data_IF_263963868665
#
_entry.id   IF_263963868665
#
_cell.length_a   1.000
_cell.length_b   1.000
_cell.length_c   1.000
_cell.angle_alpha   90.00
_cell.angle_beta   90.00
_cell.angle_gamma   90.00
#
_symmetry.space_group_name_H-M   'P 1'
#
loop_
_entity.id
_entity.type
_entity.pdbx_description
1 polymer ?
#
# COMPACT_ATOMS: atom_id res chain seq x y z
N UNK A 1 -16.59 -18.37 -1.87
CA UNK A 1 -15.81 -16.97 -2.02
C UNK A 1 -14.49 -18.01 -2.79
N UNK A 2 -13.79 -18.61 -1.87
CA UNK A 2 -12.47 -18.97 -2.31
C UNK A 2 -12.48 -19.73 -3.48
N UNK A 3 -13.73 -20.63 -3.71
CA UNK A 3 -13.22 -21.65 -5.21
C UNK A 3 -13.63 -20.44 -6.36
N UNK A 4 -14.34 -19.46 -6.21
CA UNK A 4 -14.37 -18.02 -7.23
C UNK A 4 -12.70 -17.40 -7.41
N UNK A 5 -12.40 -16.96 -6.28
CA UNK A 5 -11.03 -16.47 -6.10
C UNK A 5 -9.98 -17.22 -7.13
N UNK A 6 -9.78 -18.54 -6.69
CA UNK A 6 -8.99 -19.51 -7.27
C UNK A 6 -9.36 -19.74 -9.04
N UNK A 7 -10.77 -19.82 -9.33
CA UNK A 7 -10.99 -19.59 -10.54
C UNK A 7 -10.43 -18.23 -11.18
N UNK A 8 -10.85 -17.36 -10.85
CA UNK A 8 -10.38 -15.76 -11.16
C UNK A 8 -9.01 -15.87 -11.96
N UNK A 9 -8.12 -16.58 -10.76
CA UNK A 9 -6.49 -16.50 -10.79
C UNK A 9 -6.08 -17.31 -11.88
N UNK A 10 -6.77 -18.54 -12.65
CA UNK A 10 -6.35 -19.50 -13.55
C UNK A 10 -7.28 -19.02 -14.70
N UNK A 11 -8.34 -17.97 -14.86
CA UNK A 11 -8.84 -18.11 -15.66
C UNK A 11 -8.97 -16.77 -16.37
N UNK A 12 -7.76 -15.62 -16.24
CA UNK A 12 -7.58 -14.07 -16.30
C UNK A 12 -5.77 -14.60 -16.94
N UNK A 13 -5.45 -14.02 -17.34
CA UNK A 13 -3.93 -14.04 -18.24
C UNK A 13 -3.61 -12.78 -18.80
N UNK A 14 -2.74 -11.86 -18.80
CA UNK A 14 -1.96 -10.79 -19.53
C UNK A 14 -0.70 -11.03 -20.09
N UNK A 15 -0.31 -10.39 -21.05
CA UNK A 15 0.85 -9.96 -21.56
C UNK A 15 1.08 -8.85 -21.90
N UNK A 16 2.26 -7.95 -21.84
CA UNK A 16 3.30 -6.75 -21.73
C UNK A 16 2.38 -6.26 -23.58
N UNK A 17 1.79 -5.51 -24.02
CA UNK A 17 1.30 -5.14 -24.99
C UNK A 17 2.43 -4.91 -25.72
N UNK A 18 2.97 -5.25 -26.99
CA UNK A 18 4.26 -4.48 -28.23
C UNK A 18 4.10 -3.42 -28.65
N UNK A 19 2.81 -3.40 -29.08
CA UNK A 19 2.15 -2.24 -30.11
C UNK A 19 1.43 -1.43 -29.79
N UNK A 20 1.69 -0.16 -29.70
CA UNK A 20 0.35 1.02 -29.13
C UNK A 20 -0.56 1.70 -30.34
N UNK A 21 -1.58 1.03 -30.26
CA UNK A 21 -2.54 1.55 -30.86
C UNK A 21 -3.37 3.06 -30.73
N UNK A 22 -2.56 3.18 -29.47
CA UNK A 22 -3.11 4.96 -28.85
C UNK A 22 -1.18 5.64 -28.22
N UNK A 23 -1.18 6.62 -28.73
CA UNK A 23 0.14 7.44 -28.70
C UNK A 23 -0.54 7.52 -27.21
N UNK A 24 0.59 7.18 -26.20
CA UNK A 24 0.37 6.63 -24.58
C UNK A 24 1.93 7.17 -24.15
N UNK A 25 1.66 8.28 -22.90
CA UNK A 25 2.73 8.94 -22.30
C UNK A 25 3.73 7.24 -22.04
N UNK A 26 4.98 7.28 -21.49
CA UNK A 26 6.01 7.26 -21.38
C UNK A 26 5.78 6.26 -19.69
N UNK A 27 4.72 6.98 -19.10
CA UNK A 27 4.56 6.24 -17.74
C UNK A 27 3.35 5.14 -17.49
N UNK A 28 2.56 5.19 -18.56
CA UNK A 28 2.02 4.37 -19.30
C UNK A 28 1.72 2.52 -19.49
N UNK A 29 2.08 1.81 -18.97
CA UNK A 29 2.58 0.22 -19.82
C UNK A 29 0.83 -0.28 -19.88
N UNK A 30 1.10 -1.01 -20.98
CA UNK A 30 0.23 -1.77 -21.01
C UNK A 30 -0.12 -3.18 -21.24
N UNK A 31 -1.17 -3.74 -20.15
CA UNK A 31 -1.22 -5.32 -20.48
C UNK A 31 -2.59 -5.65 -21.09
N UNK A 32 -2.06 -6.69 -22.19
CA UNK A 32 -3.03 -7.11 -23.16
C UNK A 32 -3.94 -8.30 -22.23
N UNK A 33 -5.02 -8.47 -21.75
CA UNK A 33 -5.77 -9.77 -20.95
C UNK A 33 -6.69 -9.98 -21.53
N UNK A 34 -6.96 -11.43 -21.22
CA UNK A 34 -7.83 -12.62 -21.84
C UNK A 34 -8.50 -13.14 -20.69
N UNK A 35 -9.72 -13.45 -20.43
CA UNK A 35 -10.12 -13.80 -19.38
C UNK A 35 -11.17 -15.06 -20.05
N UNK A 36 -10.77 -16.45 -20.12
CA UNK A 36 -11.75 -18.12 -20.08
C UNK A 36 -12.38 -17.99 -19.57
N UNK A 37 -13.62 -18.10 -19.97
CA UNK A 37 -14.85 -18.45 -19.09
C UNK A 37 -15.18 -20.00 -19.91
N UNK A 38 -16.21 -21.03 -19.06
CA UNK A 38 -16.74 -21.83 -19.77
C UNK A 38 -17.64 -21.77 -20.93
N UNK A 39 -18.01 -20.07 -21.37
CA UNK A 39 -18.54 -19.65 -22.25
C UNK A 39 -17.80 -18.94 -23.33
N UNK A 40 -16.41 -19.06 -23.23
CA UNK A 40 -15.83 -18.47 -24.09
C UNK A 40 -14.71 -17.88 -23.79
N UNK A 41 -13.93 -16.63 -24.60
CA UNK A 41 -12.74 -15.82 -24.02
C UNK A 41 -13.19 -14.07 -24.23
N UNK A 42 -13.00 -13.49 -23.27
CA UNK A 42 -12.86 -12.41 -23.32
C UNK A 42 -11.60 -11.41 -23.40
N UNK A 43 -11.79 -10.76 -24.36
CA UNK A 43 -10.53 -10.02 -24.41
C UNK A 43 -10.74 -8.45 -24.06
N UNK A 44 -9.20 -7.55 -23.84
CA UNK A 44 -9.22 -6.29 -23.24
C UNK A 44 -7.22 -5.84 -22.29
N UNK A 45 -7.58 -4.66 -22.67
CA UNK A 45 -6.02 -3.58 -22.14
C UNK A 45 -6.71 -3.30 -21.19
N UNK A 46 -5.61 -3.50 -20.12
CA UNK A 46 -4.98 -2.67 -18.95
C UNK A 46 -3.97 -1.45 -19.11
N UNK A 47 -4.51 -0.21 -18.70
CA UNK A 47 -3.61 0.62 -18.49
C UNK A 47 -3.13 0.95 -17.41
N UNK A 48 -2.02 0.51 -16.95
CA UNK A 48 -1.10 1.28 -15.97
C UNK A 48 -0.28 2.26 -15.58
N UNK A 49 -1.19 3.88 -15.22
CA UNK A 49 -0.75 4.81 -15.12
C UNK A 49 -0.15 5.17 -13.89
N UNK A 50 1.83 5.06 -14.18
CA UNK A 50 2.28 5.34 -12.57
C UNK A 50 2.27 6.57 -12.80
N UNK A 51 1.89 6.78 -11.06
CA UNK A 51 2.49 8.25 -10.72
C UNK A 51 3.13 8.58 -9.74
N UNK A 52 4.11 9.62 -10.38
CA UNK A 52 5.21 9.91 -8.80
C UNK A 52 5.16 11.45 -8.88
N UNK A 53 5.72 12.24 -10.19
CA UNK A 53 4.97 13.51 -10.38
C UNK A 53 4.72 14.54 -11.57
N UNK A 54 3.72 13.41 -11.83
CA UNK A 54 2.92 13.70 -12.83
C UNK A 54 2.15 14.57 -13.04
N UNK A 55 1.89 16.05 -13.81
CA UNK A 55 1.05 16.89 -13.91
C UNK A 55 -0.61 15.64 -13.96
N UNK A 56 -1.38 17.04 -13.28
CA UNK A 56 -2.93 16.86 -13.30
C UNK A 56 -3.17 16.29 -14.99
N UNK A 57 -2.83 17.49 -15.61
CA UNK A 57 -3.57 17.09 -16.81
C UNK A 57 -3.18 15.95 -17.37
N UNK A 58 -1.62 15.27 -17.90
CA UNK A 58 -1.61 13.80 -18.02
C UNK A 58 -2.46 13.02 -17.82
N UNK A 59 -2.45 12.82 -16.71
CA UNK A 59 -3.67 11.54 -15.64
C UNK A 59 -4.95 12.23 -16.06
N UNK A 60 -5.61 12.83 -16.33
CA UNK A 60 -6.89 13.05 -17.00
C UNK A 60 -7.01 12.69 -18.34
N UNK A 61 -5.92 12.94 -19.33
CA UNK A 61 -5.96 12.96 -20.87
C UNK A 61 -6.09 11.32 -20.91
N UNK A 62 -5.28 10.38 -20.08
CA UNK A 62 -5.19 9.08 -20.43
C UNK A 62 -6.60 8.75 -20.31
N UNK A 63 -7.58 9.10 -18.61
CA UNK A 63 -8.75 8.51 -18.78
C UNK A 63 -9.70 8.90 -20.05
N UNK A 64 -9.39 10.28 -20.27
CA UNK A 64 -10.61 10.60 -21.46
C UNK A 64 -10.19 10.03 -22.47
N UNK A 65 -9.20 9.57 -23.18
CA UNK A 65 -8.96 9.12 -24.27
C UNK A 65 -9.40 7.54 -24.37
N UNK A 66 -8.64 6.95 -23.55
CA UNK A 66 -9.49 5.56 -23.33
C UNK A 66 -10.64 5.19 -23.05
N UNK A 67 -11.51 6.01 -22.61
CA UNK A 67 -12.91 6.15 -21.56
C UNK A 67 -13.16 4.31 -21.14
N UNK A 68 -12.71 4.19 -19.75
CA UNK A 68 -12.58 3.04 -19.59
C UNK A 68 -14.10 2.50 -19.37
N UNK A 69 -13.94 0.74 -19.09
CA UNK A 69 -15.39 0.09 -18.09
C UNK A 69 -14.66 0.46 -16.86
N UNK A 70 -13.97 0.45 -16.66
CA UNK A 70 -13.04 0.28 -15.05
C UNK A 70 -12.35 1.70 -14.70
N UNK A 71 -12.21 1.71 -13.92
CA UNK A 71 -10.89 2.49 -13.16
C UNK A 71 -10.79 2.03 -11.53
N UNK A 72 -9.28 1.59 -11.71
CA UNK A 72 -8.73 1.03 -10.00
C UNK A 72 -7.80 2.30 -9.76
N UNK A 73 -7.74 2.17 -8.21
CA UNK A 73 -6.60 3.74 -7.67
C UNK A 73 -6.04 2.10 -6.63
N UNK A 74 -4.77 2.82 -6.43
CA UNK A 74 -4.19 2.30 -5.21
C UNK A 74 -4.52 3.57 -4.24
N UNK A 75 -5.40 2.99 -3.45
CA UNK A 75 -6.23 3.45 -2.36
C UNK A 75 -7.01 2.02 -1.70
N UNK A 76 -7.20 2.05 -0.19
CA UNK A 76 -8.10 0.82 0.19
C UNK A 76 -8.87 1.89 0.87
N UNK A 77 -10.06 0.77 1.32
CA UNK A 77 -11.65 1.49 1.51
C UNK A 77 -11.36 1.93 2.95
N UNK A 78 -10.57 2.52 4.14
CA UNK A 78 -11.01 2.58 5.16
C UNK A 78 -9.99 4.40 4.45
N UNK A 79 -9.81 4.49 3.61
CA UNK A 79 -9.05 5.41 3.11
C UNK A 79 -10.13 6.25 1.88
N UNK A 80 -11.04 6.38 1.86
CA UNK A 80 -12.00 6.24 0.64
C UNK A 80 -12.30 8.11 1.07
N UNK A 81 -12.43 8.36 2.19
CA UNK A 81 -12.68 9.77 2.75
C UNK A 81 -11.89 10.54 1.36
N UNK A 82 -10.51 10.05 1.29
CA UNK A 82 -9.38 11.15 0.90
C UNK A 82 -10.19 11.39 -0.53
N UNK A 83 -11.49 10.41 -1.29
CA UNK A 83 -11.59 11.02 -2.65
C UNK A 83 -13.17 11.98 -2.44
N UNK A 84 -13.59 12.29 -1.34
CA UNK A 84 -14.53 12.99 -1.15
C UNK A 84 -14.58 14.56 -0.33
N UNK A 85 -13.34 14.33 0.34
CA UNK A 85 -13.00 15.52 1.00
C UNK A 85 -11.97 16.38 0.01
N UNK A 86 -12.37 17.88 0.16
CA UNK A 86 -11.37 19.01 -0.38
C UNK A 86 -9.82 18.89 -0.07
N UNK A 87 -9.28 19.06 -1.04
CA UNK A 87 -7.43 19.03 -0.44
C UNK A 87 -7.06 20.00 0.19
N UNK A 88 -7.59 20.89 0.58
CA UNK A 88 -7.47 22.22 1.65
C UNK A 88 -7.91 21.79 2.83
N UNK A 89 -8.78 20.87 3.32
CA UNK A 89 -9.49 20.62 4.01
C UNK A 89 -8.66 19.37 4.47
N UNK A 90 -7.99 18.18 3.49
CA UNK A 90 -7.28 17.33 3.90
C UNK A 90 -5.86 17.71 4.27
N UNK A 91 -5.54 18.60 3.81
CA UNK A 91 -4.18 19.67 3.74
C UNK A 91 -4.13 20.35 5.51
N UNK A 92 -5.22 21.01 6.05
CA UNK A 92 -5.28 21.24 7.06
C UNK A 92 -5.23 20.29 8.40
N UNK A 93 -5.83 19.10 8.19
CA UNK A 93 -6.04 17.73 8.92
C UNK A 93 -4.67 16.92 8.58
N UNK A 94 -3.92 16.96 7.76
CA UNK A 94 -2.11 16.81 7.94
C UNK A 94 -1.30 17.88 8.59
N UNK A 95 -1.34 18.62 8.19
CA UNK A 95 -0.81 20.03 9.40
C UNK A 95 -1.49 20.56 10.70
N UNK A 96 -2.63 19.67 11.38
CA UNK A 96 -2.83 19.77 12.62
C UNK A 96 -2.32 18.58 12.86
N UNK A 97 -1.36 19.46 14.03
CA UNK A 97 -0.47 19.00 15.35
C UNK A 97 -1.76 18.28 16.25
N UNK A 98 -2.90 17.99 16.02
CA UNK A 98 -4.06 17.12 16.81
C UNK A 98 -3.42 15.98 16.80
N UNK A 99 -2.91 14.89 17.89
CA UNK A 99 -3.38 15.21 18.95
C UNK A 99 -2.52 13.88 19.69
N UNK A 100 -2.19 14.73 20.96
CA UNK A 100 -1.44 14.37 22.02
C UNK A 100 -2.31 13.03 23.00
N UNK A 101 -3.49 13.36 23.43
CA UNK A 101 -4.74 12.74 23.56
C UNK A 101 -4.52 11.44 22.90
N UNK A 102 -4.90 11.51 21.52
CA UNK A 102 -5.15 10.34 20.90
C UNK A 102 -3.81 9.42 20.28
N UNK A 103 -3.10 9.78 20.56
CA UNK A 103 -1.40 9.52 20.73
C UNK A 103 -1.30 8.52 21.64
N UNK A 104 -1.84 9.10 22.96
CA UNK A 104 -1.49 7.77 24.18
C UNK A 104 -2.64 6.69 23.82
N UNK A 105 -3.76 6.87 23.29
CA UNK A 105 -5.00 6.00 23.38
C UNK A 105 -4.18 5.13 22.20
N UNK A 106 -3.90 5.65 20.68
CA UNK A 106 -3.31 4.92 19.82
C UNK A 106 -1.91 4.10 20.18
N UNK A 107 -1.08 4.46 21.07
CA UNK A 107 -0.16 3.68 21.79
C UNK A 107 -0.38 2.46 22.45
N UNK A 108 -1.47 2.98 23.46
CA UNK A 108 -1.74 1.92 23.83
C UNK A 108 -2.37 0.90 23.25
N UNK A 109 -3.55 0.81 22.55
CA UNK A 109 -3.91 0.09 21.35
C UNK A 109 -2.84 -0.63 20.09
N UNK A 110 -1.97 0.13 19.86
CA UNK A 110 -1.30 -0.82 18.83
C UNK A 110 0.64 -0.53 18.65
N UNK A 111 0.74 0.06 19.89
CA UNK A 111 2.65 -0.10 20.71
C UNK A 111 3.00 0.98 19.82
N UNK A 112 3.89 1.32 21.04
CA UNK A 112 5.18 2.71 20.25
C UNK A 112 5.21 2.56 19.06
N UNK A 113 6.14 1.28 18.16
CA UNK A 113 6.68 1.27 17.42
C UNK A 113 5.59 1.75 16.19
N UNK A 114 4.62 0.93 16.09
CA UNK A 114 3.26 1.34 15.72
C UNK A 114 3.20 2.81 15.09
N UNK A 115 3.00 3.68 16.22
CA UNK A 115 2.31 5.02 16.30
C UNK A 115 3.68 5.41 16.07
N UNK A 116 4.82 5.49 16.25
CA UNK A 116 6.20 6.15 15.31
C UNK A 116 6.13 6.08 13.78
N UNK A 117 6.09 4.63 13.70
CA UNK A 117 5.88 4.36 12.35
C UNK A 117 4.42 5.20 11.06
N UNK A 118 3.48 5.25 11.73
CA UNK A 118 2.49 6.17 11.38
C UNK A 118 2.52 7.52 11.76
N UNK A 119 3.15 8.01 12.75
CA UNK A 119 3.43 9.25 12.95
C UNK A 119 4.87 9.94 12.23
N UNK A 120 5.83 8.84 11.57
CA UNK A 120 6.95 9.37 10.65
C UNK A 120 6.02 9.35 9.06
N UNK A 121 5.35 8.50 9.10
CA UNK A 121 4.53 8.02 7.48
C UNK A 121 3.25 9.46 7.43
N UNK A 122 3.11 10.10 8.12
CA UNK A 122 2.28 11.37 8.34
C UNK A 122 2.95 12.27 8.20
N UNK A 123 4.65 12.71 8.90
CA UNK A 123 5.46 13.53 8.79
C UNK A 123 5.98 13.73 6.98
N UNK A 124 6.56 12.59 6.45
CA UNK A 124 6.54 12.18 5.71
C UNK A 124 5.86 12.74 4.33
N UNK A 125 4.34 11.95 4.25
CA UNK A 125 3.34 13.06 3.62
C UNK A 125 3.26 13.86 3.41
N UNK A 126 2.64 15.15 4.58
CA UNK A 126 2.79 16.34 5.02
C UNK A 126 4.03 17.40 4.33
N UNK A 127 4.72 16.64 4.64
CA UNK A 127 6.29 17.40 4.13
C UNK A 127 6.47 17.24 2.91
N UNK A 128 6.30 15.81 1.88
CA UNK A 128 5.65 15.67 0.33
C UNK A 128 4.58 16.83 -0.04
N UNK A 129 3.40 16.30 0.71
CA UNK A 129 2.43 17.56 0.09
C UNK A 129 2.66 19.24 0.16
N UNK A 130 3.58 19.77 0.90
CA UNK A 130 4.42 21.33 0.93
C UNK A 130 4.73 21.43 0.06
N UNK A 131 6.43 20.35 -0.73
CA UNK A 131 7.06 20.36 -1.74
C UNK A 131 6.20 20.64 -3.41
N UNK A 132 5.22 19.61 -2.99
CA UNK A 132 4.76 19.22 -4.21
C UNK A 132 3.34 20.15 -4.75
N UNK A 133 3.18 21.12 -3.56
CA UNK A 133 2.09 22.08 -3.40
C UNK A 133 0.12 21.01 -3.41
N UNK A 134 0.67 19.75 -3.45
CA UNK A 134 -0.67 18.69 -3.85
C UNK A 134 -0.66 17.93 -3.39
N UNK A 135 -2.00 17.37 -2.34
CA UNK A 135 -1.60 16.47 -1.42
C UNK A 135 -1.84 15.26 -1.99
N UNK A 136 -1.16 14.13 -1.25
CA UNK A 136 -0.87 12.90 -1.77
C UNK A 136 -1.99 12.19 -1.55
N UNK A 137 -2.53 11.12 -2.72
CA UNK A 137 -3.69 11.02 -3.26
C UNK A 137 -4.44 11.44 -4.30
N UNK A 138 -3.84 12.97 -4.30
CA UNK A 138 -5.26 13.83 -5.01
C UNK A 138 -5.04 13.21 -6.69
N UNK A 139 -4.27 12.63 -7.17
CA UNK A 139 -4.18 11.34 -8.59
C UNK A 139 -5.33 10.68 -8.29
N UNK A 140 -6.06 10.08 -7.23
CA UNK A 140 -7.20 9.07 -6.73
C UNK A 140 -8.23 9.96 -7.39
N UNK A 141 -8.24 10.80 -6.35
CA UNK A 141 -9.25 12.14 -6.72
C UNK A 141 -9.56 12.46 -7.57
N UNK A 142 -8.96 12.97 -8.47
CA UNK A 142 -8.80 13.06 -9.75
C UNK A 142 -9.17 12.21 -11.00
N UNK A 143 -8.82 10.59 -10.40
CA UNK A 143 -9.08 9.94 -11.19
C UNK A 143 -10.77 9.21 -11.15
N UNK A 144 -11.14 9.56 -10.19
CA UNK A 144 -12.51 9.45 -9.38
C UNK A 144 -13.39 10.39 -10.25
N UNK A 145 -13.08 11.64 -9.96
CA UNK A 145 -13.71 12.74 -10.62
C UNK A 145 -14.31 12.48 -12.04
N UNK A 146 -12.93 11.96 -12.85
CA UNK A 146 -13.14 11.65 -14.35
C UNK A 146 -14.27 10.01 -14.17
N UNK A 147 -13.99 9.01 -13.68
CA UNK A 147 -14.67 8.31 -13.20
C UNK A 147 -16.22 8.52 -13.61
N UNK A 148 -16.56 9.47 -12.54
CA UNK A 148 -17.79 9.86 -12.76
C UNK A 148 -18.69 10.59 -13.63
N UNK A 149 -17.99 11.40 -14.54
CA UNK A 149 -18.11 11.65 -16.08
C UNK A 149 -18.04 11.04 -16.80
N UNK A 150 -17.88 9.69 -16.86
CA UNK A 150 -18.32 8.33 -17.50
C UNK A 150 -19.51 8.20 -17.76
N UNK A 151 -19.98 7.66 -18.59
CA UNK A 151 -21.02 6.44 -18.66
C UNK A 151 -20.87 5.11 -18.02
N UNK A 152 -21.69 4.18 -17.35
CA UNK A 152 -21.17 2.78 -16.56
C UNK A 152 -19.67 2.51 -16.91
N UNK A 153 -19.27 3.60 -16.06
CA UNK A 153 -17.75 3.69 -14.94
C UNK A 153 -17.93 2.76 -13.76
N UNK A 154 -17.21 1.61 -13.71
CA UNK A 154 -16.82 1.09 -12.35
C UNK A 154 -15.48 1.51 -12.04
N UNK A 155 -15.76 2.38 -10.10
CA UNK A 155 -14.66 2.20 -9.39
C UNK A 155 -14.24 1.51 -8.57
N UNK A 156 -12.75 0.73 -8.44
CA UNK A 156 -12.71 0.03 -7.48
C UNK A 156 -11.56 0.66 -6.71
N UNK A 157 -11.61 0.48 -5.47
CA UNK A 157 -10.36 0.74 -4.36
C UNK A 157 -9.61 -0.74 -4.40
N UNK A 158 -8.32 -0.67 -5.15
CA UNK A 158 -7.11 -1.55 -5.28
C UNK A 158 -6.21 -1.97 -4.57
N UNK A 159 -6.24 -1.21 -2.94
CA UNK A 159 -4.88 -1.24 -2.11
C UNK A 159 -5.28 -1.94 -0.80
N UNK A 160 -4.46 -2.86 -0.53
CA UNK A 160 -5.00 -3.26 1.05
C UNK A 160 -5.30 -2.50 2.07
N UNK A 161 -5.81 -2.63 2.95
CA UNK A 161 -5.92 -1.96 4.64
C UNK A 161 -4.17 -1.49 4.93
N UNK A 162 -4.50 0.10 4.86
CA UNK A 162 -2.99 0.47 5.46
C UNK A 162 -2.70 0.16 7.11
N UNK A 163 -3.46 -0.33 7.62
CA UNK A 163 -3.32 -0.71 9.00
C UNK A 163 -3.02 -1.98 8.74
N UNK A 164 -3.32 -2.80 8.43
CA UNK A 164 -2.93 -4.30 7.75
C UNK A 164 -1.50 -4.30 7.48
N UNK A 165 -0.95 -3.48 6.45
CA UNK A 165 0.35 -3.11 5.80
C UNK A 165 1.47 -2.74 6.66
N UNK A 166 0.72 -1.63 7.21
CA UNK A 166 1.86 -1.08 8.69
C UNK A 166 2.21 -2.62 9.79
N UNK A 167 1.13 -2.55 10.25
CA UNK A 167 1.21 -4.36 11.29
C UNK A 167 2.20 -5.60 11.01
N UNK A 168 1.47 -5.82 9.54
CA UNK A 168 2.66 -6.71 9.11
C UNK A 168 3.64 -6.39 9.06
N UNK A 169 4.20 -5.36 8.40
CA UNK A 169 5.62 -4.55 7.91
C UNK A 169 6.45 -4.84 9.32
N UNK A 170 5.27 -4.37 10.89
CA UNK A 170 6.12 -4.42 12.03
C UNK A 170 6.51 -6.02 12.42
N UNK A 171 5.09 -6.65 12.62
CA UNK A 171 5.26 -7.69 12.90
C UNK A 171 6.54 -8.47 11.88
N UNK A 172 6.82 -8.62 10.78
CA UNK A 172 8.16 -8.97 10.37
C UNK A 172 9.31 -8.94 11.17
N UNK A 173 9.47 -7.52 11.84
CA UNK A 173 11.05 -7.35 12.01
C UNK A 173 11.36 -8.10 13.26
N UNK A 174 12.08 -8.42 13.71
CA UNK A 174 12.93 -8.83 14.75
C UNK A 174 13.02 -7.76 15.81
N UNK A 175 13.53 -8.03 16.94
CA UNK A 175 13.24 -6.82 18.33
C UNK A 175 14.67 -6.09 17.96
N UNK A 176 15.75 -6.40 17.23
CA UNK A 176 16.93 -5.78 17.51
C UNK A 176 16.60 -4.71 16.07
N UNK A 177 15.73 -5.10 14.53
CA UNK A 177 15.44 -4.73 13.84
C UNK A 177 14.12 -3.40 14.20
N UNK A 178 13.41 -3.54 15.37
CA UNK A 178 12.39 -2.54 15.82
C UNK A 178 13.58 -1.83 16.64
N UNK A 179 14.16 -1.81 17.30
CA UNK A 179 15.29 -1.18 17.91
C UNK A 179 15.96 -0.36 16.95
N UNK A 180 16.42 -0.61 15.87
CA UNK A 180 17.37 -0.05 15.11
C UNK A 180 16.12 1.01 14.07
N UNK A 181 15.35 0.31 13.62
CA UNK A 181 13.95 1.12 13.13
C UNK A 181 13.35 2.78 14.44
N UNK A 182 13.48 2.12 15.79
CA UNK A 182 13.15 3.09 16.41
C UNK A 182 14.21 4.36 16.76
N UNK A 183 15.30 4.06 17.09
CA UNK A 183 16.45 4.77 17.00
C UNK A 183 16.50 5.48 15.40
N UNK A 184 16.36 4.89 14.60
CA UNK A 184 16.35 5.48 13.33
C UNK A 184 15.30 6.78 12.95
N UNK A 185 14.21 6.30 13.56
CA UNK A 185 13.02 6.93 13.75
C UNK A 185 13.10 8.22 15.14
N UNK A 186 13.54 8.03 15.80
CA UNK A 186 13.93 9.53 16.91
C UNK A 186 14.80 10.27 16.08
N UNK A 187 16.36 9.26 15.50
CA UNK A 187 17.15 10.52 15.05
C UNK A 187 16.33 11.45 14.10
N UNK A 188 15.42 11.06 13.16
CA UNK A 188 15.00 11.39 11.84
C UNK A 188 13.57 12.44 12.18
N UNK A 189 13.41 12.44 13.35
CA UNK A 189 12.65 13.60 14.23
C UNK A 189 13.25 14.79 14.91
N UNK A 190 14.63 14.56 14.65
CA UNK A 190 15.46 15.80 14.76
C UNK A 190 15.45 16.68 13.52
N UNK A 191 15.33 17.90 13.69
CA UNK A 191 14.99 18.82 12.76
C UNK A 191 15.93 18.94 11.66
N UNK A 192 16.97 18.96 11.59
CA UNK A 192 18.31 19.23 10.64
C UNK A 192 18.42 18.18 9.64
N UNK A 193 18.35 16.90 9.93
CA UNK A 193 17.64 15.29 9.65
C UNK A 193 16.48 16.01 7.77
N UNK A 194 16.05 16.50 8.64
CA UNK A 194 14.63 16.20 7.93
C UNK A 194 14.26 17.41 7.19
N UNK A 195 15.65 18.32 6.98
CA UNK A 195 15.91 19.53 5.78
C UNK A 195 16.64 18.51 4.59
N UNK A 196 17.57 17.98 4.55
CA UNK A 196 18.44 17.27 3.61
C UNK A 196 17.88 16.56 2.87
N UNK A 197 17.34 15.48 3.63
CA UNK A 197 16.20 14.25 2.72
C UNK A 197 15.37 14.67 2.20
N UNK A 198 15.01 16.06 2.73
CA UNK A 198 13.45 16.63 2.07
C UNK A 198 14.03 17.09 0.77
N UNK A 199 14.95 18.11 0.59
CA UNK A 199 15.24 18.52 -0.82
C UNK A 199 15.68 17.79 -1.63
N UNK A 200 16.07 16.69 -1.37
CA UNK A 200 16.26 15.60 -2.48
C UNK A 200 15.18 14.85 -3.36
N UNK A 201 13.66 14.90 -2.46
CA UNK A 201 12.18 14.46 -3.02
C UNK A 201 11.85 14.67 -4.34
N UNK A 202 12.32 15.68 -4.81
CA UNK A 202 11.83 16.12 -5.86
C UNK A 202 12.16 15.30 -7.38
N UNK A 203 12.87 14.45 -7.53
CA UNK A 203 13.91 13.59 -8.40
C UNK A 203 13.25 12.28 -8.48
N UNK A 204 12.56 11.43 -9.76
CA UNK A 204 12.35 10.20 -9.75
C UNK A 204 13.37 9.46 -8.90
N UNK A 205 14.74 9.56 -9.29
CA UNK A 205 15.85 9.14 -9.15
C UNK A 205 16.22 9.34 -7.51
N UNK A 206 15.51 10.08 -6.60
CA UNK A 206 15.70 10.08 -5.09
C UNK A 206 14.47 8.98 -4.77
N UNK A 207 13.34 9.17 -5.27
CA UNK A 207 12.68 7.84 -4.71
C UNK A 207 13.08 6.38 -4.75
N UNK A 208 13.46 6.53 -5.47
CA UNK A 208 14.58 5.05 -6.10
C UNK A 208 15.28 5.03 -5.00
N UNK A 209 16.26 5.95 -4.67
CA UNK A 209 17.35 5.64 -3.78
C UNK A 209 16.47 5.25 -2.48
N UNK A 210 15.34 6.39 -2.01
CA UNK A 210 14.90 5.91 -0.75
C UNK A 210 14.29 4.60 -0.50
N UNK A 211 13.65 4.44 -1.53
CA UNK A 211 13.31 2.72 -1.90
C UNK A 211 14.11 1.39 -1.74
N UNK A 212 15.17 1.98 -2.18
CA UNK A 212 16.90 1.16 -1.98
C UNK A 212 17.40 1.30 -1.06
N UNK A 213 17.30 2.46 0.05
CA UNK A 213 18.01 2.23 1.17
C UNK A 213 16.54 1.79 1.75
N UNK A 214 15.39 2.04 2.19
CA UNK A 214 14.36 0.96 2.85
C UNK A 214 15.04 -0.22 2.81
N UNK A 215 15.40 -0.94 1.24
CA UNK A 215 15.34 -2.04 1.03
C UNK A 215 17.04 -3.25 1.59
N UNK A 216 17.74 -1.73 1.33
CA UNK A 216 19.16 -2.44 1.88
C UNK A 216 18.81 -2.43 3.58
N UNK A 217 18.77 -0.90 3.96
CA UNK A 217 18.72 -1.65 5.32
C UNK A 217 17.63 -2.06 6.37
N UNK A 218 16.24 -2.00 5.93
CA UNK A 218 15.49 -2.81 6.30
C UNK A 218 14.74 -3.94 5.10
N UNK A 219 15.26 -4.64 4.55
CA UNK A 219 14.57 -5.84 3.46
C UNK A 219 13.28 -6.16 3.69
N UNK A 220 13.00 -6.87 5.39
CA UNK A 220 11.81 -6.87 5.39
C UNK A 220 10.99 -5.95 5.58
N UNK A 221 10.84 -4.93 5.49
CA UNK A 221 10.10 -3.76 5.43
C UNK A 221 9.65 -3.80 3.81
N UNK A 222 10.95 -3.55 3.51
CA UNK A 222 10.82 -3.49 1.91
C UNK A 222 10.07 -4.75 1.10
N UNK A 223 10.11 -6.03 1.96
CA UNK A 223 8.97 -7.04 1.23
C UNK A 223 7.48 -6.98 1.52
N UNK A 224 7.31 -6.25 2.58
CA UNK A 224 5.81 -6.28 3.34
C UNK A 224 4.98 -4.73 2.39
N UNK A 225 5.84 -3.46 2.12
CA UNK A 225 5.31 -2.60 1.96
C UNK A 225 5.36 -2.18 0.18
N UNK A 226 6.41 -3.09 -0.17
CA UNK A 226 6.69 -2.74 -2.09
C UNK A 226 6.17 -4.46 -2.36
N UNK A 227 6.96 -5.41 -2.14
CA UNK A 227 6.54 -6.64 -2.59
C UNK A 227 5.17 -7.41 -2.57
N UNK A 228 4.49 -7.68 -1.46
CA UNK A 228 3.49 -7.85 -1.41
C UNK A 228 2.67 -7.10 -1.50
N UNK A 229 2.94 -5.62 -1.06
CA UNK A 229 1.68 -3.99 -1.94
C UNK A 229 1.71 -4.75 -3.28
N UNK A 230 2.68 -4.89 -4.13
CA UNK A 230 2.32 -5.49 -6.02
C UNK A 230 1.69 -6.51 -5.98
N UNK A 231 1.73 -7.58 -5.21
CA UNK A 231 1.12 -8.81 -5.16
C UNK A 231 -0.57 -8.63 -4.69
N UNK A 232 -0.98 -7.88 -3.86
CA UNK A 232 -2.36 -7.49 -3.70
C UNK A 232 -2.68 -6.52 -4.59
N UNK A 233 -2.05 -5.53 -5.49
CA UNK A 233 -2.55 -4.71 -6.70
C UNK A 233 -3.00 -5.23 -7.30
N UNK A 234 -1.69 -6.38 -8.24
CA UNK A 234 -1.91 -6.94 -9.25
C UNK A 234 -3.59 -7.80 -9.15
N UNK A 235 -3.56 -8.47 -7.85
CA UNK A 235 -4.14 -9.60 -7.41
C UNK A 235 -5.88 -8.81 -7.61
N UNK A 236 -6.10 -7.27 -7.11
CA UNK A 236 -6.98 -6.57 -7.06
C UNK A 236 -7.68 -5.99 -8.31
N UNK A 237 -6.33 -6.00 -9.59
CA UNK A 237 -6.93 -5.71 -10.95
C UNK A 237 -7.23 -6.70 -11.59
N UNK A 238 -6.75 -7.97 -11.49
CA UNK A 238 -7.29 -9.34 -12.54
C UNK A 238 -8.66 -9.49 -11.81
N UNK A 239 -9.03 -9.58 -10.56
CA UNK A 239 -10.50 -9.13 -9.88
C UNK A 239 -11.26 -8.09 -10.78
N UNK A 240 -10.85 -7.17 -10.55
CA UNK A 240 -11.95 -5.84 -11.35
C UNK A 240 -11.98 -6.48 -12.98
N UNK A 241 -10.35 -6.78 -13.68
CA UNK A 241 -10.82 -7.12 -15.43
C UNK A 241 -11.93 -8.19 -15.25
N UNK A 242 -11.56 -9.57 -14.13
CA UNK A 242 -12.67 -10.43 -14.39
C UNK A 242 -14.39 -10.01 -13.74
N UNK A 243 -14.15 -9.41 -12.68
CA UNK A 243 -15.84 -8.17 -12.69
C UNK A 243 -16.35 -8.07 -14.09
N UNK A 244 -15.39 -7.09 -14.88
CA UNK A 244 -15.89 -6.40 -15.60
C UNK A 244 -16.59 -7.21 -17.17
N UNK A 245 -15.69 -8.13 -16.92
CA UNK A 245 -15.88 -9.40 -18.41
C UNK A 245 -17.49 -10.25 -17.97
N UNK A 246 -17.67 -10.35 -16.51
CA UNK A 246 -18.56 -11.02 -16.01
C UNK A 246 -20.10 -9.86 -16.35
N UNK A 247 -19.96 -8.46 -15.89
CA UNK A 247 -20.82 -7.89 -16.23
C UNK A 247 -20.86 -7.23 -17.56
N UNK A 248 -20.46 -7.41 -18.47
CA UNK A 248 -20.52 -7.06 -19.73
C UNK A 248 -21.42 -8.42 -20.07
N UNK A 249 -21.05 -10.09 -20.02
CA UNK A 249 -21.86 -10.76 -20.30
C UNK A 249 -23.38 -10.72 -19.69
N UNK A 250 -23.20 -10.31 -18.50
CA UNK A 250 -25.00 -9.90 -18.26
C UNK A 250 -25.55 -8.88 -18.68
N UNK A 251 -24.59 -8.37 -19.67
CA UNK A 251 -25.81 -7.14 -19.98
C UNK A 251 -25.77 -7.38 -22.00
N UNK A 252 -25.35 -8.97 -21.78
CA UNK A 252 -24.91 -8.79 -23.58
C UNK A 252 -24.01 -8.30 -24.44
N UNK A 253 -22.74 -7.44 -23.73
CA UNK A 253 -22.21 -6.85 -24.71
C UNK A 253 -21.06 -7.63 -24.36
N UNK A 254 -20.50 -7.63 -25.67
CA UNK A 254 -19.21 -7.90 -26.55
C UNK A 254 -18.18 -6.88 -26.96
N UNK A 255 -17.79 -5.77 -26.34
CA UNK A 255 -16.46 -5.06 -26.55
C UNK A 255 -14.96 -5.43 -25.76
N UNK A 256 -14.22 -4.94 -26.27
CA UNK A 256 -12.62 -4.90 -26.23
C UNK A 256 -12.78 -4.72 -24.70
N UNK A 257 -12.58 -4.95 -23.08
CA UNK A 257 -12.53 -4.47 -21.85
C UNK A 257 -11.13 -3.53 -21.82
N UNK A 258 -11.63 -2.47 -21.25
CA UNK A 258 -10.79 -1.56 -21.09
C UNK A 258 -10.50 -0.89 -19.45
N UNK A 259 -9.27 -1.25 -18.97
CA UNK A 259 -9.36 -0.60 -17.43
C UNK A 259 -8.03 0.32 -17.19
N UNK A 260 -8.62 1.33 -16.56
CA UNK A 260 -7.43 2.37 -16.40
C UNK A 260 -6.80 1.85 -14.92
N UNK A 261 -5.78 1.63 -14.49
CA UNK A 261 -5.09 1.57 -13.13
C UNK A 261 -3.73 2.42 -12.75
N UNK A 262 -4.51 3.14 -11.73
CA UNK A 262 -4.03 4.39 -11.16
C UNK A 262 -3.20 4.11 -9.59
N UNK A 263 -1.78 3.74 -10.10
CA UNK A 263 -0.78 3.56 -9.01
C UNK A 263 0.35 4.61 -8.77
N UNK A 264 0.86 4.30 -7.80
CA UNK A 264 2.32 4.53 -7.55
C UNK A 264 3.42 3.87 -8.42
N UNK A 265 4.31 5.38 -8.46
CA UNK A 265 5.07 4.57 -10.44
C UNK A 265 6.32 3.84 -10.12
N UNK A 266 6.56 3.71 -8.58
CA UNK A 266 7.27 2.62 -8.10
C UNK A 266 6.52 1.15 -8.06
N UNK A 267 4.90 0.99 -8.08
CA UNK A 267 4.45 0.06 -8.21
C UNK A 267 4.55 -0.84 -9.08
N UNK A 268 4.17 -0.24 -10.42
CA UNK A 268 4.35 -0.63 -11.82
C UNK A 268 4.58 -1.67 -12.33
N UNK A 269 5.97 -1.77 -11.90
CA UNK A 269 6.63 -2.42 -12.30
C UNK A 269 6.24 -4.29 -11.73
N UNK A 270 6.49 -3.89 -10.07
CA UNK A 270 5.81 -5.38 -9.25
C UNK A 270 4.60 -5.67 -10.37
N UNK A 271 3.38 -4.90 -10.06
CA UNK A 271 2.37 -5.37 -10.62
C UNK A 271 1.93 -6.11 -11.90
N UNK A 272 3.05 -5.67 -12.72
CA UNK A 272 3.28 -6.39 -14.22
C UNK A 272 3.83 -7.59 -13.93
N UNK A 273 5.09 -7.74 -13.15
CA UNK A 273 5.52 -9.18 -12.92
C UNK A 273 4.77 -9.85 -11.87
N UNK A 274 4.00 -9.63 -11.19
CA UNK A 274 2.80 -10.29 -10.46
C UNK A 274 1.40 -10.72 -10.73
N UNK A 275 1.44 -10.13 -12.10
CA UNK A 275 -0.16 -9.84 -13.17
C UNK A 275 -0.43 -11.54 -12.88
N UNK A 276 0.19 -12.52 -13.47
CA UNK A 276 0.08 -14.15 -13.97
C UNK A 276 0.20 -14.59 -12.91
N UNK A 277 0.89 -14.50 -11.96
CA UNK A 277 1.20 -15.34 -10.49
C UNK A 277 -0.02 -15.56 -9.41
N UNK A 278 0.26 -16.73 -9.01
CA UNK A 278 -1.19 -17.27 -8.39
C UNK A 278 -0.85 -17.11 -6.73
N UNK A 279 -1.89 -15.68 -6.17
CA UNK A 279 -1.49 -14.64 -4.84
C UNK A 279 -2.50 -15.26 -4.13
N UNK A 280 -1.87 -15.70 -2.79
CA UNK A 280 -2.96 -15.80 -1.48
C UNK A 280 -2.80 -14.59 -0.97
N UNK A 281 -4.13 -13.89 -1.31
CA UNK A 281 -4.32 -12.78 -1.09
C UNK A 281 -5.00 -13.02 0.58
N UNK A 282 -5.72 -14.07 1.14
CA UNK A 282 -5.50 -14.38 2.67
C UNK A 282 -4.28 -14.21 3.52
N UNK A 283 -2.92 -14.75 2.65
CA UNK A 283 -1.89 -14.89 3.67
C UNK A 283 -1.52 -13.36 3.90
N UNK A 284 -1.57 -12.43 2.64
CA UNK A 284 -1.56 -11.09 2.63
C UNK A 284 -2.48 -10.22 3.36
N UNK A 285 -3.78 -10.39 3.95
CA UNK A 285 -4.40 -10.27 4.56
C UNK A 285 -4.39 -9.99 6.22
N UNK A 286 -3.75 -11.52 6.17
CA UNK A 286 -3.52 -12.11 7.78
C UNK A 286 -2.25 -10.91 8.40
N UNK A 287 -2.08 -10.69 10.00
CA UNK A 287 -1.15 -10.48 10.57
C UNK A 287 -0.44 -11.50 11.55
N UNK A 288 0.79 -11.51 10.05
CA UNK A 288 2.21 -12.61 10.56
C UNK A 288 1.74 -12.73 12.38
N UNK A 289 1.88 -14.03 13.26
CA UNK A 289 2.05 -13.88 14.44
C UNK A 289 3.67 -13.64 14.61
N UNK A 290 4.02 -12.79 15.81
CA UNK A 290 5.56 -12.75 16.24
C UNK A 290 5.84 -14.07 16.64
N UNK A 291 7.06 -14.24 16.26
CA UNK A 291 7.61 -15.57 16.77
C UNK A 291 7.72 -15.32 18.26
N UNK A 292 7.72 -16.62 18.68
CA UNK A 292 8.05 -16.73 20.05
C UNK A 292 8.47 -16.11 20.80
N UNK A 293 8.18 -14.43 21.92
CA UNK A 293 9.06 -13.91 22.39
C UNK A 293 9.92 -14.40 23.71
N UNK A 294 10.97 -15.12 23.12
CA UNK A 294 11.53 -15.39 24.19
C UNK A 294 12.38 -15.06 25.01
N UNK A 295 12.30 -13.42 24.81
CA UNK A 295 12.96 -12.24 26.01
C UNK A 295 11.60 -11.95 27.01
N UNK A 296 10.41 -12.21 26.62
CA UNK A 296 9.32 -12.42 27.61
C UNK A 296 9.15 -13.33 28.49
N UNK A 297 9.98 -14.92 27.82
CA UNK A 297 9.64 -15.82 28.35
C UNK A 297 10.88 -15.84 29.63
N UNK A 298 12.17 -15.20 29.31
CA UNK A 298 13.67 -15.11 29.79
C UNK A 298 12.81 -13.97 31.01
N UNK A 299 12.47 -12.77 30.42
CA UNK A 299 12.11 -11.80 31.42
C UNK A 299 11.44 -12.12 32.70
N UNK A 300 10.22 -13.29 32.66
CA UNK A 300 9.56 -14.19 33.79
C UNK A 300 10.44 -14.64 34.61
N UNK A 301 11.63 -15.66 34.03
CA UNK A 301 11.87 -16.73 34.44
C UNK A 301 12.89 -15.85 35.80
N UNK A 302 13.66 -14.45 35.08
CA UNK A 302 14.64 -14.03 35.75
C UNK A 302 13.71 -13.06 37.04
N UNK A 303 12.61 -12.71 36.66
CA UNK A 303 11.26 -12.41 37.86
C UNK A 303 11.43 -13.49 39.12
N UNK A 304 10.80 -14.30 38.10
CA UNK A 304 10.83 -15.38 39.36
C UNK A 304 11.87 -16.11 40.25
N UNK A 305 13.09 -15.89 39.61
CA UNK A 305 14.37 -16.33 40.17
C UNK A 305 14.89 -15.12 41.23
N UNK A 306 14.74 -13.97 40.43
CA UNK A 306 14.67 -12.52 41.40
C UNK A 306 13.89 -12.94 43.41
N UNK A 307 12.60 -13.24 42.86
CA UNK A 307 11.69 -13.24 43.76
C UNK A 307 11.90 -14.50 44.94
N UNK A 308 12.25 -15.50 44.07
CA UNK A 308 12.60 -16.71 44.84
C UNK A 308 13.73 -16.36 45.62
N UNK A 309 14.79 -15.59 45.00
CA UNK A 309 16.21 -15.19 45.99
C UNK A 309 15.83 -14.60 46.70
N UNK A 310 15.05 -13.83 46.69
CA UNK A 310 14.66 -12.32 47.46
C UNK A 310 13.83 -13.45 49.06
N UNK A 311 13.03 -14.16 48.71
CA UNK A 311 12.02 -14.91 49.88
C UNK A 311 13.33 -15.85 50.52
N UNK A 312 14.04 -16.84 49.77
CA UNK A 312 15.20 -17.42 50.37
C UNK A 312 16.10 -16.86 51.54
N UNK A 313 16.64 -15.37 50.49
CA UNK A 313 17.52 -14.69 51.91
C UNK A 313 16.56 -14.16 52.76
N UNK A 314 15.20 -13.95 52.69
CA UNK A 314 14.62 -13.13 54.21
C UNK A 314 14.43 -13.91 54.64
N UNK A 315 14.12 -15.55 54.74
CA UNK A 315 13.67 -16.55 55.12
C UNK A 315 15.00 -16.88 56.27
N UNK A 316 16.17 -17.13 55.13
CA UNK A 316 17.63 -17.19 55.96
C UNK A 316 17.93 -16.33 56.96
N UNK A 317 17.51 -14.99 56.58
CA UNK A 317 18.16 -14.27 57.65
C UNK A 317 17.02 -13.81 59.02
N UNK A 318 15.61 -14.48 59.00
CA UNK A 318 15.03 -14.66 60.36
C UNK A 318 14.07 -15.94 60.77
N UNK A 319 14.65 -17.13 60.25
CA UNK A 319 14.12 -18.07 60.52
C UNK A 319 15.67 -19.26 61.01
N UNK A 320 16.77 -18.62 60.60
CA UNK A 320 18.27 -19.15 60.88
C UNK A 320 19.12 -18.34 61.63
#
# INVERSE_FOLDING_TARGET
>A
MLALKSEIERNVIAHVAEDDEVLLPQTVSQLSCSYKSGYGEFKGNIYIVGTGHFSKASRCDVIRKVKPHAIVVELCERRDFLLHYDEDVLMRELQTSDTFKNIRQFFKENGLVFTLVMLLFKAISGSMSRQLGTFPGTEFRVAFQEALKLDACSFYLGDRDISITFHRAIAMLNIFQKLKLLICMVRSMNAEIQTEIMENFKDRDVLDEVILGITEYFPLLAEVLIKERDQYLAYKLKCAFADCCLMQKEQERYEPIKIVCVVGIAHVKGIIANFNNIINISELERIPRPKRDWLKTGLKFLFYSLVSYGTYRFTKRYFW
#
